data_IF_992449819250
#
_entry.id   IF_992449819250
#
_cell.length_a   1.000
_cell.length_b   1.000
_cell.length_c   1.000
_cell.angle_alpha   90.00
_cell.angle_beta   90.00
_cell.angle_gamma   90.00
#
_symmetry.space_group_name_H-M   'P 1'
#
loop_
_entity.id
_entity.type
_entity.pdbx_description
1 polymer ?
#
# COMPACT_ATOMS: atom_id res chain seq x y z
N UNK A 1 -24.09 4.20 2.27
CA UNK A 1 -22.85 4.45 1.22
C UNK A 1 -22.37 5.23 2.23
N UNK A 2 -22.07 6.19 2.64
CA UNK A 2 -20.86 7.29 3.97
C UNK A 2 -20.86 6.53 5.20
N UNK A 3 -21.68 5.70 5.38
CA UNK A 3 -20.98 4.69 6.84
C UNK A 3 -19.97 3.69 6.82
N UNK A 4 -20.95 3.22 5.51
CA UNK A 4 -19.48 1.83 4.19
C UNK A 4 -18.24 2.38 4.23
N UNK A 5 -18.22 3.77 3.78
CA UNK A 5 -16.78 4.38 3.32
C UNK A 5 -16.08 5.23 4.35
N UNK A 6 -16.45 5.41 5.43
CA UNK A 6 -15.72 5.46 6.62
C UNK A 6 -14.92 4.97 7.63
N UNK A 7 -15.71 3.33 7.42
CA UNK A 7 -15.05 2.30 7.66
C UNK A 7 -13.71 2.07 6.87
N UNK A 8 -13.95 2.12 5.93
CA UNK A 8 -12.57 1.89 4.84
C UNK A 8 -11.76 2.73 5.13
N UNK A 9 -11.90 3.97 5.36
CA UNK A 9 -11.19 5.07 5.56
C UNK A 9 -10.70 5.51 6.92
N UNK A 10 -10.95 4.72 7.87
CA UNK A 10 -10.43 4.10 9.29
C UNK A 10 -9.57 3.36 9.21
N UNK A 11 -10.12 2.20 8.39
CA UNK A 11 -9.13 0.99 8.12
C UNK A 11 -8.04 1.39 7.55
N UNK A 12 -7.61 2.25 6.55
CA UNK A 12 -6.56 2.96 6.07
C UNK A 12 -5.56 3.56 6.90
N UNK A 13 -6.64 4.58 7.97
CA UNK A 13 -5.70 5.56 8.91
C UNK A 13 -5.10 4.22 9.71
N UNK A 14 -6.11 3.34 10.42
CA UNK A 14 -5.41 2.27 11.25
C UNK A 14 -4.09 1.29 10.73
N UNK A 15 -4.19 1.01 9.32
CA UNK A 15 -2.94 0.34 8.92
C UNK A 15 -1.90 0.92 8.47
N UNK A 16 -1.99 2.72 8.12
CA UNK A 16 -0.60 3.77 8.76
C UNK A 16 -0.38 3.93 9.98
N UNK A 17 -1.06 3.84 10.95
CA UNK A 17 -1.04 4.07 12.04
C UNK A 17 0.23 3.14 12.73
N UNK A 18 -0.58 1.74 12.26
CA UNK A 18 0.01 0.29 12.60
C UNK A 18 1.28 0.68 12.32
N UNK A 19 1.55 0.55 10.55
CA UNK A 19 3.01 0.58 10.46
C UNK A 19 3.96 1.56 10.33
N UNK A 20 3.36 2.76 11.09
CA UNK A 20 4.31 4.19 11.45
C UNK A 20 4.51 3.45 13.08
N UNK A 21 4.21 2.85 13.95
CA UNK A 21 4.03 2.41 15.31
C UNK A 21 5.62 1.51 14.61
N UNK A 22 5.11 0.26 13.86
CA UNK A 22 5.76 -0.75 14.04
C UNK A 22 7.74 0.06 12.96
N UNK A 23 7.42 1.27 12.15
CA UNK A 23 8.71 1.83 12.04
C UNK A 23 9.22 2.35 13.15
N UNK A 24 8.88 2.70 13.96
CA UNK A 24 9.08 3.61 15.06
C UNK A 24 9.92 2.33 15.92
N UNK A 25 9.17 1.64 16.65
CA UNK A 25 9.59 0.64 17.06
C UNK A 25 11.15 -0.53 16.11
N UNK A 26 11.21 -0.30 15.05
CA UNK A 26 11.85 -0.57 14.64
C UNK A 26 13.45 0.10 14.69
N UNK A 27 13.02 1.49 14.61
CA UNK A 27 14.19 2.77 14.76
C UNK A 27 14.49 2.52 16.47
N UNK A 28 13.62 2.47 17.57
CA UNK A 28 14.39 2.30 18.74
C UNK A 28 15.07 1.12 19.07
N UNK A 29 14.82 -0.15 18.36
CA UNK A 29 15.35 -1.49 18.19
C UNK A 29 16.70 -1.29 17.19
N UNK A 30 16.75 -0.71 16.79
CA UNK A 30 18.50 0.35 15.94
C UNK A 30 19.04 0.75 17.00
N UNK A 31 18.46 1.37 17.46
CA UNK A 31 19.33 2.23 18.69
C UNK A 31 20.02 1.68 19.56
N UNK A 32 19.06 0.58 20.12
CA UNK A 32 19.09 0.11 21.75
C UNK A 32 19.99 -1.24 21.40
N UNK A 33 19.86 -2.21 20.31
CA UNK A 33 20.55 -3.42 20.15
C UNK A 33 21.40 -3.39 18.78
N UNK A 34 22.27 -4.45 18.95
CA UNK A 34 23.08 -4.74 17.82
C UNK A 34 22.34 -5.48 16.73
N UNK A 35 22.96 -5.68 15.17
CA UNK A 35 22.22 -6.35 13.86
C UNK A 35 21.74 -7.32 14.50
N UNK A 36 20.82 -8.46 14.54
CA UNK A 36 21.15 -9.84 14.25
C UNK A 36 21.43 -10.49 12.73
N UNK A 37 21.33 -9.51 11.93
CA UNK A 37 22.06 -10.59 10.55
C UNK A 37 22.75 -8.88 9.77
N UNK A 38 23.33 -9.99 9.78
CA UNK A 38 24.60 -9.13 8.89
C UNK A 38 23.93 -9.36 7.59
N UNK A 39 23.31 -8.24 6.47
CA UNK A 39 22.95 -8.54 5.20
C UNK A 39 23.86 -8.57 4.43
N UNK A 40 23.79 -9.52 3.07
CA UNK A 40 24.93 -9.17 2.22
C UNK A 40 24.54 -7.93 1.25
N UNK A 41 25.16 -7.23 0.69
CA UNK A 41 24.78 -6.49 -0.79
C UNK A 41 23.82 -6.96 -1.80
N UNK A 42 23.67 -8.24 -1.98
CA UNK A 42 22.85 -9.34 -2.80
C UNK A 42 21.67 -8.81 -2.21
N UNK A 43 21.19 -9.16 -0.90
CA UNK A 43 20.35 -9.08 -0.24
C UNK A 43 19.26 -7.83 -0.46
N UNK A 44 19.69 -6.42 -0.04
CA UNK A 44 19.43 -5.17 -0.14
C UNK A 44 19.45 -5.10 -1.78
N UNK A 45 19.89 -5.57 -2.79
CA UNK A 45 19.34 -5.18 -3.96
C UNK A 45 17.97 -5.65 -4.51
N UNK A 46 18.07 -7.23 -4.13
CA UNK A 46 16.66 -7.76 -4.54
C UNK A 46 15.55 -6.58 -3.57
N UNK A 47 15.87 -6.34 -1.83
CA UNK A 47 14.61 -5.86 -1.63
C UNK A 47 13.93 -4.67 -1.92
N UNK A 48 15.35 -3.87 -2.65
CA UNK A 48 15.26 -2.68 -3.63
C UNK A 48 14.22 -3.02 -5.09
N UNK A 49 14.81 -3.78 -5.44
CA UNK A 49 14.14 -4.27 -6.92
C UNK A 49 12.68 -4.93 -6.70
N UNK A 50 12.93 -5.45 -5.49
CA UNK A 50 11.43 -5.89 -5.54
C UNK A 50 10.13 -5.03 -4.81
N UNK A 51 10.97 -3.84 -4.21
CA UNK A 51 9.94 -2.35 -3.80
C UNK A 51 9.84 -1.50 -5.05
N UNK A 52 10.69 -1.57 -6.05
CA UNK A 52 10.42 -0.88 -7.02
C UNK A 52 9.46 -1.70 -8.14
N UNK A 53 9.30 -2.49 -8.48
CA UNK A 53 8.72 -3.10 -8.80
C UNK A 53 7.18 -3.42 -8.60
N UNK A 54 6.98 -4.05 -7.16
CA UNK A 54 5.87 -4.07 -6.56
C UNK A 54 5.14 -2.30 -6.31
N UNK A 55 5.51 -1.68 -6.05
CA UNK A 55 4.98 -0.44 -6.04
C UNK A 55 4.43 0.17 -7.00
N UNK A 56 4.87 0.42 -8.10
CA UNK A 56 4.41 0.44 -9.91
C UNK A 56 3.31 -0.63 -10.30
N UNK A 57 3.20 -1.74 -9.79
CA UNK A 57 3.01 -2.89 -10.10
C UNK A 57 1.44 -3.10 -9.61
N UNK A 58 1.25 -2.71 -8.39
CA UNK A 58 0.16 -3.07 -7.76
C UNK A 58 -0.38 -1.16 -8.20
N UNK A 59 -0.11 -0.22 -8.55
CA UNK A 59 -0.79 0.76 -9.03
C UNK A 59 -1.29 0.17 -10.40
N UNK A 60 -0.38 -0.06 -11.37
CA UNK A 60 -0.73 -0.90 -12.72
C UNK A 60 -1.80 -1.47 -12.86
N UNK A 61 -2.17 -2.80 -11.86
CA UNK A 61 -2.73 -3.92 -11.69
C UNK A 61 -4.63 -3.29 -10.87
N UNK A 62 -4.32 -2.05 -10.38
CA UNK A 62 -5.10 -1.36 -10.02
C UNK A 62 -5.95 -0.49 -11.01
N UNK A 63 -5.09 0.17 -12.19
CA UNK A 63 -5.98 1.01 -12.95
C UNK A 63 -6.17 -0.21 -14.40
N UNK A 64 -6.01 -1.44 -14.27
CA UNK A 64 -6.77 -1.95 -15.16
C UNK A 64 -7.29 -2.26 -14.64
N UNK A 65 -7.61 -3.19 -13.67
CA UNK A 65 -8.79 -3.70 -13.02
C UNK A 65 -9.93 -3.06 -12.60
N UNK A 66 -9.78 -1.37 -12.44
CA UNK A 66 -11.06 -0.32 -12.69
C UNK A 66 -10.85 -0.52 -13.85
N UNK A 67 -9.96 -0.12 -14.92
CA UNK A 67 -10.97 0.11 -16.38
C UNK A 67 -11.72 -1.53 -17.34
N UNK A 68 -11.49 -2.22 -16.63
CA UNK A 68 -12.11 -3.52 -16.92
C UNK A 68 -13.77 -3.88 -16.71
N UNK A 69 -13.46 -3.20 -15.65
CA UNK A 69 -14.78 -3.11 -14.66
C UNK A 69 -16.12 -2.03 -14.98
N UNK A 70 -15.40 -0.93 -15.38
CA UNK A 70 -16.63 -0.40 -16.01
C UNK A 70 -17.22 -0.62 -16.94
N UNK A 71 -16.64 -1.40 -18.38
CA UNK A 71 -17.38 -1.23 -19.61
C UNK A 71 -18.62 -2.89 -19.06
N UNK A 72 -19.09 -2.92 -18.14
CA UNK A 72 -20.32 -3.73 -18.29
C UNK A 72 -20.94 -4.68 -17.28
N UNK A 73 -20.81 -4.10 -15.84
CA UNK A 73 -21.06 -4.66 -14.60
C UNK A 73 -21.87 -3.35 -14.20
N UNK A 74 -23.58 -4.37 -13.42
CA UNK A 74 -24.33 -3.49 -12.42
C UNK A 74 -23.31 -2.49 -11.10
N UNK A 75 -24.19 -1.35 -11.12
CA UNK A 75 -23.47 -1.01 -10.09
C UNK A 75 -23.32 -1.21 -8.62
N UNK A 76 -23.80 -1.85 -7.98
CA UNK A 76 -23.09 -2.53 -6.35
C UNK A 76 -22.41 -3.69 -7.13
N UNK A 77 -22.13 -3.98 -8.09
CA UNK A 77 -20.47 -5.05 -8.37
C UNK A 77 -19.58 -4.26 -8.88
N UNK A 78 -19.89 -2.73 -9.34
CA UNK A 78 -18.40 -1.64 -9.23
C UNK A 78 -18.16 -1.46 -8.05
N UNK A 79 -18.67 -1.16 -6.92
CA UNK A 79 -18.70 -0.56 -5.84
C UNK A 79 -17.45 -1.51 -5.32
N UNK A 80 -18.12 -2.95 -5.30
CA UNK A 80 -17.69 -4.39 -4.64
C UNK A 80 -15.94 -4.65 -5.13
N UNK A 81 -15.73 -4.41 -6.29
CA UNK A 81 -14.92 -4.67 -7.03
C UNK A 81 -13.99 -3.56 -6.88
N UNK A 82 -14.34 -2.16 -6.71
CA UNK A 82 -13.04 -1.44 -6.66
C UNK A 82 -12.76 -1.51 -5.41
N UNK A 83 -13.72 -1.78 -3.96
CA UNK A 83 -13.47 -2.09 -2.61
C UNK A 83 -12.20 -3.23 -3.18
N UNK A 84 -12.18 -4.41 -3.72
CA UNK A 84 -11.54 -5.36 -3.35
C UNK A 84 -10.21 -5.01 -4.10
N UNK A 85 -10.14 -4.21 -5.49
CA UNK A 85 -8.68 -3.56 -5.74
C UNK A 85 -8.14 -2.54 -5.01
N UNK A 86 -8.96 -1.78 -4.21
CA UNK A 86 -8.44 -0.52 -3.53
C UNK A 86 -7.64 -1.51 -1.97
N UNK A 87 -8.30 -2.56 -1.26
CA UNK A 87 -7.77 -3.67 -0.32
C UNK A 87 -6.59 -4.26 -1.44
N UNK A 88 -6.75 -4.89 -2.71
CA UNK A 88 -5.30 -5.37 -3.09
C UNK A 88 -4.04 -4.35 -2.83
N UNK A 89 -4.18 -3.49 -3.43
CA UNK A 89 -3.22 -2.08 -3.50
C UNK A 89 -2.38 -1.89 -2.08
N UNK A 90 -3.78 -1.61 -1.05
CA UNK A 90 -2.91 -1.19 0.02
C UNK A 90 -2.01 -2.27 1.09
N UNK A 91 -2.86 -3.66 0.49
CA UNK A 91 -2.25 -4.87 1.31
C UNK A 91 -0.82 -5.25 0.86
N UNK A 92 -0.64 -4.58 -0.87
CA UNK A 92 0.71 -5.44 -0.79
C UNK A 92 1.78 -4.23 -0.76
N UNK A 93 1.49 -3.13 -0.80
CA UNK A 93 2.23 -2.07 -0.03
C UNK A 93 2.52 -2.13 1.35
N UNK A 94 1.27 -2.64 2.27
CA UNK A 94 1.33 -3.46 3.60
C UNK A 94 2.63 -3.99 3.41
N UNK A 95 2.76 -5.24 2.45
CA UNK A 95 3.76 -6.25 2.78
C UNK A 95 4.88 -5.78 2.74
N UNK A 96 5.09 -5.09 1.66
CA UNK A 96 6.64 -4.33 0.90
C UNK A 96 6.74 -3.36 2.17
N UNK A 97 6.40 -2.65 2.69
CA UNK A 97 6.68 -1.74 3.98
C UNK A 97 6.83 -3.13 4.94
N UNK A 98 6.39 -3.68 5.24
CA UNK A 98 6.42 -4.42 6.44
C UNK A 98 7.76 -5.49 6.69
N UNK A 99 7.96 -6.13 5.54
CA UNK A 99 9.23 -6.12 4.86
C UNK A 99 10.07 -5.78 5.07
N UNK A 100 10.32 -4.50 4.25
CA UNK A 100 11.48 -3.55 4.47
C UNK A 100 11.56 -3.24 6.03
N UNK A 101 10.50 -2.72 7.00
CA UNK A 101 10.68 -2.48 8.51
C UNK A 101 11.36 -3.47 9.24
N UNK A 102 10.97 -4.78 8.97
CA UNK A 102 11.75 -6.02 9.34
C UNK A 102 13.02 -6.38 8.64
N UNK A 103 13.31 -5.87 7.66
CA UNK A 103 14.57 -6.12 7.42
C UNK A 103 15.41 -4.78 7.81
N UNK A 104 14.61 -3.61 8.23
CA UNK A 104 15.60 -2.66 8.63
C UNK A 104 15.77 -2.66 10.21
N UNK A 105 14.84 -3.62 10.70
CA UNK A 105 15.08 -3.81 12.17
C UNK A 105 15.66 -5.24 12.62
N UNK A 106 16.32 -5.95 11.83
CA UNK A 106 17.16 -7.35 12.03
C UNK A 106 18.43 -6.82 11.23
N UNK A 107 18.63 -6.23 10.13
CA UNK A 107 20.07 -5.77 10.01
C UNK A 107 20.54 -4.61 9.78
N UNK A 108 19.81 -3.75 10.53
CA UNK A 108 19.93 -2.07 10.52
C UNK A 108 20.38 -1.25 9.40
N UNK A 109 20.60 -1.95 8.16
CA UNK A 109 20.79 -1.55 7.19
C UNK A 109 20.09 -0.25 6.53
N UNK A 110 21.14 0.90 5.95
CA UNK A 110 20.06 2.03 6.45
C UNK A 110 19.04 2.58 4.80
N UNK A 111 19.70 1.20 3.87
CA UNK A 111 19.07 1.47 2.88
C UNK A 111 17.29 0.61 3.18
N UNK A 112 17.32 -0.30 3.97
CA UNK A 112 15.90 -0.59 4.24
C UNK A 112 15.20 0.08 5.07
N UNK A 113 15.84 1.08 5.56
CA UNK A 113 15.09 2.41 6.13
C UNK A 113 14.83 3.81 5.27
N UNK A 114 15.11 3.85 4.36
CA UNK A 114 15.28 4.19 3.36
C UNK A 114 13.95 3.95 2.31
N UNK A 115 13.67 2.61 1.97
CA UNK A 115 12.48 1.86 1.48
C UNK A 115 11.50 1.90 2.19
N UNK A 116 11.60 1.93 3.41
CA UNK A 116 10.50 2.16 4.29
C UNK A 116 9.69 3.21 3.91
N UNK A 117 10.64 4.41 4.48
CA UNK A 117 10.33 5.65 3.86
C UNK A 117 9.56 6.15 2.80
N UNK A 118 10.09 5.55 1.78
CA UNK A 118 9.68 5.69 0.12
C UNK A 118 8.18 4.91 0.34
N UNK A 119 8.29 3.58 0.77
CA UNK A 119 7.21 2.53 0.95
C UNK A 119 5.28 3.89 1.88
N UNK A 120 5.87 4.34 2.92
CA UNK A 120 5.30 5.61 3.45
C UNK A 120 4.94 6.91 2.54
N UNK A 121 5.59 7.29 1.75
CA UNK A 121 5.18 8.35 0.47
C UNK A 121 3.85 7.27 -0.47
N UNK A 122 4.01 6.40 -0.70
CA UNK A 122 3.47 5.81 -1.42
C UNK A 122 2.12 5.50 -0.73
N UNK A 123 2.16 5.14 0.41
CA UNK A 123 1.01 5.01 1.02
C UNK A 123 -0.01 6.90 1.12
N UNK A 124 0.61 7.56 0.71
CA UNK A 124 -0.14 8.89 0.47
C UNK A 124 -0.78 8.47 -0.57
N UNK A 125 -0.43 8.43 -1.72
CA UNK A 125 -0.83 7.85 -3.14
C UNK A 125 -1.70 6.61 -2.89
N UNK A 126 -1.93 6.12 -2.20
CA UNK A 126 -3.06 4.95 -1.99
C UNK A 126 -3.81 5.44 -1.40
N UNK A 127 -4.42 6.40 -0.97
CA UNK A 127 -5.55 7.36 0.02
C UNK A 127 -6.67 6.88 -0.79
N UNK A 128 -7.90 6.35 -0.33
CA UNK A 128 -9.44 5.90 -1.21
C UNK A 128 -9.38 7.17 -1.42
N UNK A 129 -9.59 7.88 -3.04
CA UNK A 129 -10.18 9.06 -3.24
C UNK A 129 -11.66 8.33 -3.86
N UNK A 130 -12.43 9.38 -2.89
CA UNK A 130 -13.94 9.39 -3.19
C UNK A 130 -14.71 10.22 -4.53
N UNK A 131 -13.61 10.99 -4.53
CA UNK A 131 -14.00 11.43 -5.81
C UNK A 131 -14.02 10.67 -7.11
N UNK A 132 -12.71 9.66 -7.15
CA UNK A 132 -12.82 8.92 -8.14
C UNK A 132 -13.50 8.12 -8.15
N UNK A 133 -14.38 7.43 -6.93
CA UNK A 133 -15.34 6.02 -6.84
C UNK A 133 -16.84 7.38 -7.71
N UNK A 134 -17.08 7.90 -7.29
CA UNK A 134 -18.24 8.87 -7.47
C UNK A 134 -17.69 9.57 -9.32
N UNK A 135 -16.77 9.69 -9.40
CA UNK A 135 -16.98 9.99 -11.20
C UNK A 135 -17.09 8.90 -12.40
N UNK A 136 -16.51 7.42 -11.33
CA UNK A 136 -16.57 6.11 -12.30
C UNK A 136 -17.87 5.72 -12.13
N UNK A 137 -18.98 6.31 -10.76
CA UNK A 137 -19.90 5.73 -11.04
C UNK A 137 -21.48 6.56 -11.55
N UNK A 138 -20.40 7.90 -11.74
CA UNK A 138 -21.41 8.99 -12.40
C UNK A 138 -20.99 8.83 -13.66
N UNK A 139 -19.62 8.53 -14.60
CA UNK A 139 -19.68 8.58 -15.95
C UNK A 139 -20.44 7.30 -16.51
N UNK A 140 -20.70 6.47 -15.57
CA UNK A 140 -21.69 5.15 -15.94
C UNK A 140 -22.81 5.96 -16.18
N UNK A 141 -23.32 6.84 -15.23
CA UNK A 141 -24.85 7.17 -15.32
C UNK A 141 -25.26 7.85 -16.51
N UNK A 142 -24.19 8.38 -17.42
CA UNK A 142 -24.16 9.15 -18.27
C UNK A 142 -24.12 8.60 -20.00
N UNK A 143 -23.61 7.28 -19.82
CA UNK A 143 -23.58 5.97 -20.80
C UNK A 143 -24.35 5.57 -21.04
N UNK A 144 -25.61 5.51 -20.03
CA UNK A 144 -26.70 4.89 -19.65
C UNK A 144 -28.75 5.46 -19.89
#
# INVERSE_FOLDING_TARGET
MRRRINLLKRHYWISIAVMALLFLLALVRATLADPLVQTTVTVEMYAIAITLLAIPGALKLFAEKIRKVSQGSSRETIVKRYRNAWLLRIYVVNLVAAGNILLYGLSQGRNFMWLALVSFIVYMFCQPSLQELESVVREKKEVQ
#
